data_IF_152261558328
#
_entry.id   IF_152261558328
#
_cell.length_a   1.000
_cell.length_b   1.000
_cell.length_c   1.000
_cell.angle_alpha   90.00
_cell.angle_beta   90.00
_cell.angle_gamma   90.00
#
_symmetry.space_group_name_H-M   'P 1'
#
loop_
_entity.id
_entity.type
_entity.pdbx_description
1 polymer ?
#
# COMPACT_ATOMS: atom_id res chain seq x y z
N UNK A 1 -3.85 8.28 -6.30
CA UNK A 1 -3.25 7.03 -5.99
C UNK A 1 -2.77 6.61 -6.91
N UNK A 2 -2.08 5.09 -6.72
CA UNK A 2 -1.68 4.81 -8.15
C UNK A 2 -2.58 3.68 -8.74
N UNK A 3 -3.48 3.37 -8.74
CA UNK A 3 -4.32 3.09 -9.44
C UNK A 3 -5.00 4.57 -10.14
N UNK A 4 -5.38 5.28 -9.89
CA UNK A 4 -5.74 6.57 -10.52
C UNK A 4 -4.25 6.76 -11.85
N UNK A 5 -3.24 6.84 -11.45
CA UNK A 5 -2.13 6.99 -12.40
C UNK A 5 -2.55 6.06 -13.51
N UNK A 6 -2.52 4.89 -13.28
CA UNK A 6 -2.13 4.01 -13.97
C UNK A 6 -3.31 3.50 -14.70
N UNK A 7 -4.44 4.28 -14.49
CA UNK A 7 -5.80 4.22 -15.46
C UNK A 7 -5.30 5.50 -16.21
N UNK A 8 -5.19 6.68 -15.81
CA UNK A 8 -5.00 7.62 -16.68
C UNK A 8 -3.67 7.84 -17.08
N UNK A 9 -2.54 7.19 -17.10
CA UNK A 9 -1.79 7.08 -18.45
C UNK A 9 -1.52 5.58 -18.85
N UNK A 10 -2.64 5.22 -19.28
CA UNK A 10 -3.98 4.12 -20.10
C UNK A 10 -2.35 2.60 -19.84
N UNK A 11 -1.74 2.54 -18.82
CA UNK A 11 -1.24 1.54 -18.27
C UNK A 11 -2.24 0.06 -17.50
N UNK A 12 -3.53 0.56 -16.93
CA UNK A 12 -3.88 -0.22 -16.80
C UNK A 12 -6.25 0.34 -16.90
N UNK A 13 -6.40 -0.80 -17.58
CA UNK A 13 -7.98 -0.57 -17.85
C UNK A 13 -8.84 -0.87 -16.89
N UNK A 14 -9.39 -0.01 -16.80
CA UNK A 14 -10.85 -0.35 -15.73
C UNK A 14 -11.54 -1.42 -15.45
N UNK A 15 -11.81 -2.12 -16.89
CA UNK A 15 -12.30 -3.16 -17.18
C UNK A 15 -11.93 -4.05 -16.37
N UNK A 16 -10.48 -4.25 -16.59
CA UNK A 16 -9.57 -5.36 -15.94
C UNK A 16 -9.96 -5.47 -14.58
N UNK A 17 -9.41 -6.57 -14.16
CA UNK A 17 -9.57 -7.71 -12.73
C UNK A 17 -8.46 -7.12 -11.80
N UNK A 18 -8.59 -6.48 -10.74
CA UNK A 18 -7.61 -5.90 -9.66
C UNK A 18 -7.90 -7.59 -8.23
N UNK A 19 -6.47 -8.19 -8.82
CA UNK A 19 -6.16 -9.06 -7.26
C UNK A 19 -5.65 -8.02 -5.88
N UNK A 20 -6.35 -8.79 -5.01
CA UNK A 20 -5.77 -7.96 -3.82
C UNK A 20 -5.18 -8.82 -2.37
N UNK A 21 -4.17 -8.87 -2.63
CA UNK A 21 -3.79 -9.86 -1.31
C UNK A 21 -4.08 -9.37 0.14
N UNK A 22 -4.37 -9.79 1.30
CA UNK A 22 -4.50 -9.57 2.28
C UNK A 22 -6.10 -8.55 2.56
N UNK A 23 -6.88 -8.70 3.41
CA UNK A 23 -8.23 -8.25 3.39
C UNK A 23 -8.17 -7.75 4.79
N UNK A 24 -7.39 -7.44 5.62
CA UNK A 24 -7.27 -6.32 6.99
C UNK A 24 -7.98 -4.59 6.45
N UNK A 25 -7.31 -4.06 7.75
CA UNK A 25 -7.59 -2.46 7.62
C UNK A 25 -7.69 -2.09 5.97
N UNK A 26 -6.57 -2.30 5.25
CA UNK A 26 -6.47 -1.21 4.37
C UNK A 26 -7.06 -2.34 2.71
N UNK A 27 -6.80 -3.65 2.74
CA UNK A 27 -7.32 -4.40 1.91
C UNK A 27 -8.65 -4.27 1.63
N UNK A 28 -9.57 -4.58 2.78
CA UNK A 28 -10.97 -4.25 2.84
C UNK A 28 -11.53 -2.97 2.23
N UNK A 29 -10.86 -1.58 2.80
CA UNK A 29 -11.69 -0.85 2.15
C UNK A 29 -11.09 -0.41 0.72
N UNK A 30 -10.40 -1.08 0.39
CA UNK A 30 -9.83 -0.84 -1.38
C UNK A 30 -10.76 -1.87 -2.05
N UNK A 31 -11.05 -3.24 -0.97
CA UNK A 31 -11.81 -3.97 -1.84
C UNK A 31 -13.57 -3.37 -2.13
N UNK A 32 -13.89 -2.58 -1.17
CA UNK A 32 -15.20 -1.71 -1.10
C UNK A 32 -14.82 -0.86 -2.26
N UNK A 33 -14.45 0.18 -2.16
CA UNK A 33 -13.75 1.05 -3.01
C UNK A 33 -14.15 0.38 -4.25
N UNK A 34 -13.16 -0.29 -4.74
CA UNK A 34 -13.21 -0.89 -6.09
C UNK A 34 -14.34 -1.55 -6.59
N UNK A 35 -15.10 -2.02 -5.99
CA UNK A 35 -16.26 -2.21 -6.22
C UNK A 35 -17.32 -0.68 -6.05
N UNK A 36 -17.38 -0.40 -4.97
CA UNK A 36 -18.20 1.12 -5.22
C UNK A 36 -18.04 1.74 -6.29
N UNK A 37 -16.65 1.53 -7.31
CA UNK A 37 -16.29 2.22 -8.46
C UNK A 37 -16.70 1.42 -9.97
N UNK A 38 -17.06 0.31 -10.07
CA UNK A 38 -17.40 -0.93 -10.69
C UNK A 38 -16.07 -1.72 -11.02
N UNK A 39 -15.09 -1.46 -10.73
CA UNK A 39 -14.20 -2.00 -10.87
C UNK A 39 -13.68 -3.48 -10.40
N UNK A 40 -13.92 -4.25 -11.22
CA UNK A 40 -13.95 -5.96 -11.04
C UNK A 40 -12.47 -6.33 -9.84
N UNK A 41 -12.97 -6.85 -9.21
CA UNK A 41 -12.12 -7.36 -7.81
C UNK A 41 -11.71 -9.23 -7.12
N UNK A 42 -10.73 -9.03 -7.14
CA UNK A 42 -10.61 -10.33 -6.45
C UNK A 42 -9.73 -10.36 -4.68
N UNK A 43 -10.06 -10.96 -4.15
CA UNK A 43 -9.31 -10.96 -2.68
C UNK A 43 -9.10 -12.25 -2.09
N UNK A 44 -8.18 -12.21 -1.78
CA UNK A 44 -7.16 -13.22 -1.32
C UNK A 44 -6.78 -13.00 0.32
N UNK A 45 -7.41 -13.59 1.30
CA UNK A 45 -6.46 -13.42 2.38
C UNK A 45 -7.06 -14.90 3.52
N UNK A 46 -6.28 -16.10 3.22
CA UNK A 46 -6.09 -17.03 3.88
C UNK A 46 -6.78 -17.35 5.31
N UNK A 47 -6.50 -16.39 6.16
CA UNK A 47 -7.27 -16.24 7.68
C UNK A 47 -8.27 -16.02 8.11
N UNK A 48 -9.17 -15.15 6.43
CA UNK A 48 -10.55 -15.36 6.56
C UNK A 48 -11.39 -16.46 6.28
N UNK A 49 -12.49 -16.38 6.42
CA UNK A 49 -13.88 -17.40 5.47
C UNK A 49 -14.93 -16.77 5.19
N UNK A 50 -14.95 -16.15 3.92
CA UNK A 50 -15.78 -15.27 3.72
C UNK A 50 -16.04 -15.57 1.75
N UNK A 51 -17.50 -15.74 1.44
CA UNK A 51 -17.94 -15.67 0.19
C UNK A 51 -16.94 -15.33 -0.72
N UNK A 52 -16.71 -14.04 -0.59
CA UNK A 52 -16.61 -13.51 -1.68
C UNK A 52 -14.72 -13.35 -1.95
N UNK A 53 -13.90 -14.05 -1.31
CA UNK A 53 -12.58 -14.58 -1.40
C UNK A 53 -12.40 -15.37 -2.17
N UNK A 54 -10.93 -15.29 -2.65
CA UNK A 54 -10.68 -16.41 -3.90
C UNK A 54 -9.64 -16.84 -3.31
N UNK A 55 -8.52 -18.06 -4.03
CA UNK A 55 -7.61 -18.84 -3.80
C UNK A 55 -6.40 -18.13 -4.66
N UNK A 56 -5.32 -18.61 -4.38
CA UNK A 56 -3.73 -17.62 -4.70
C UNK A 56 -3.77 -17.82 -6.13
N UNK A 57 -4.60 -18.77 -6.83
CA UNK A 57 -4.55 -18.79 -8.37
C UNK A 57 -5.27 -18.12 -8.73
N UNK A 58 -6.68 -17.74 -8.14
CA UNK A 58 -7.80 -16.76 -8.91
C UNK A 58 -6.86 -15.43 -8.75
N UNK A 59 -5.72 -15.04 -8.06
CA UNK A 59 -5.46 -13.89 -7.61
C UNK A 59 -4.32 -13.89 -9.36
N UNK A 60 -3.25 -14.67 -9.41
CA UNK A 60 -2.74 -14.93 -10.55
C UNK A 60 -3.28 -14.82 -11.51
N UNK A 61 -4.53 -15.01 -11.85
CA UNK A 61 -5.24 -14.52 -12.84
C UNK A 61 -5.84 -12.90 -13.17
N UNK A 62 -5.44 -11.95 -12.37
CA UNK A 62 -5.79 -10.52 -12.16
C UNK A 62 -4.62 -9.88 -12.68
N UNK A 63 -5.04 -9.04 -13.90
CA UNK A 63 -4.08 -8.30 -14.47
C UNK A 63 -3.62 -7.22 -13.64
N UNK A 64 -3.84 -6.53 -12.42
CA UNK A 64 -2.90 -5.98 -11.14
C UNK A 64 -3.72 -6.87 -10.22
N UNK A 65 -2.38 -6.78 -9.23
CA UNK A 65 -2.14 -6.87 -7.99
C UNK A 65 -1.48 -6.06 -6.76
N UNK A 66 -2.20 -6.22 -6.03
CA UNK A 66 -1.57 -4.89 -4.57
C UNK A 66 -1.86 -5.81 -3.17
N UNK A 67 -0.66 -5.68 -2.70
CA UNK A 67 -0.55 -6.41 -1.80
C UNK A 67 -0.44 -5.58 -0.02
N UNK A 68 -1.38 -5.81 0.65
CA UNK A 68 -2.05 -5.48 2.08
C UNK A 68 -2.27 -6.39 3.40
N UNK A 69 -0.91 -7.21 3.06
CA UNK A 69 -0.74 -7.88 4.50
C UNK A 69 0.50 -7.58 5.46
N UNK A 70 0.99 -7.88 6.49
CA UNK A 70 1.94 -7.77 7.00
C UNK A 70 3.27 -9.05 6.64
N UNK A 71 4.10 -8.19 7.01
CA UNK A 71 5.47 -9.22 7.03
C UNK A 71 5.58 -10.23 8.14
N UNK A 72 5.47 -11.62 7.78
CA UNK A 72 5.33 -13.21 9.17
C UNK A 72 6.07 -13.65 8.62
N UNK A 73 7.15 -14.47 9.34
CA UNK A 73 7.81 -15.61 9.27
C UNK A 73 7.45 -16.97 9.84
N UNK A 74 6.68 -17.05 10.63
CA UNK A 74 5.89 -17.77 11.96
C UNK A 74 4.54 -17.90 12.31
N UNK A 75 3.92 -17.40 10.97
CA UNK A 75 2.42 -17.51 11.01
C UNK A 75 2.28 -18.88 10.33
N UNK A 76 0.49 -19.15 10.26
CA UNK A 76 0.19 -20.37 9.77
C UNK A 76 0.18 -20.37 7.76
N UNK A 77 0.31 -18.97 7.83
CA UNK A 77 0.67 -18.68 7.00
C UNK A 77 1.60 -17.37 6.26
N UNK A 78 3.13 -17.96 6.56
CA UNK A 78 4.23 -16.92 6.10
C UNK A 78 3.41 -16.16 5.00
N UNK A 79 4.23 -14.78 5.32
CA UNK A 79 4.21 -13.96 4.06
C UNK A 79 5.63 -13.40 3.53
N UNK A 80 6.88 -13.92 4.16
CA UNK A 80 7.73 -13.86 3.93
C UNK A 80 8.32 -14.77 2.39
N UNK A 81 8.44 -13.73 1.75
CA UNK A 81 9.28 -14.28 -0.01
C UNK A 81 7.49 -15.14 -0.25
N UNK A 82 6.15 -14.49 -0.09
CA UNK A 82 5.26 -14.69 -0.47
C UNK A 82 4.96 -15.46 -1.48
N UNK A 83 5.44 -13.92 -2.47
CA UNK A 83 5.49 -13.68 -3.81
C UNK A 83 6.88 -14.10 -4.25
N UNK A 84 7.22 -15.33 -4.34
CA UNK A 84 8.60 -16.09 -4.82
C UNK A 84 8.52 -15.79 -6.08
N UNK A 85 9.79 -16.07 -6.71
CA UNK A 85 10.33 -16.69 -8.26
C UNK A 85 9.40 -17.39 -9.10
N UNK A 86 8.84 -17.88 -8.07
CA UNK A 86 7.58 -19.22 -9.11
C UNK A 86 6.29 -18.27 -9.41
N UNK A 87 5.81 -17.80 -8.32
CA UNK A 87 4.54 -16.60 -8.17
C UNK A 87 5.14 -15.53 -9.32
N UNK A 88 6.01 -14.48 -9.28
CA UNK A 88 6.65 -13.38 -10.28
C UNK A 88 6.67 -14.14 -11.59
N UNK A 89 7.27 -15.04 -11.68
CA UNK A 89 6.92 -15.91 -13.35
C UNK A 89 5.87 -15.79 -14.04
N UNK A 90 4.65 -15.98 -12.88
CA UNK A 90 3.25 -16.03 -14.07
C UNK A 90 2.80 -14.61 -14.22
N UNK A 91 3.15 -13.91 -13.63
CA UNK A 91 2.79 -12.20 -13.68
C UNK A 91 3.53 -11.79 -14.48
N UNK A 92 3.04 -12.42 -15.88
CA UNK A 92 3.72 -11.77 -17.42
C UNK A 92 2.33 -10.40 -17.97
N UNK A 93 3.55 -9.49 -18.26
CA UNK A 93 2.23 -7.94 -18.91
C UNK A 93 1.33 -7.42 -17.77
N UNK A 94 1.98 -7.86 -16.09
CA UNK A 94 0.55 -7.41 -15.49
C UNK A 94 1.37 -6.42 -14.74
N UNK A 95 0.76 -6.02 -13.85
CA UNK A 95 1.00 -4.52 -12.62
C UNK A 95 1.09 -5.16 -11.24
N UNK A 96 2.05 -5.18 -10.48
CA UNK A 96 2.18 -5.77 -9.50
C UNK A 96 2.61 -4.47 -8.42
N UNK A 97 2.21 -3.90 -7.24
CA UNK A 97 2.16 -2.82 -6.63
C UNK A 97 2.23 -3.38 -5.17
N UNK A 98 3.60 -3.13 -4.45
CA UNK A 98 3.67 -3.29 -3.15
C UNK A 98 3.37 -2.33 -2.36
N UNK A 99 2.63 -2.21 -1.09
CA UNK A 99 2.56 -0.67 -0.18
C UNK A 99 2.21 -1.35 1.09
N UNK A 100 2.83 -2.70 1.45
CA UNK A 100 3.08 -3.14 2.63
C UNK A 100 4.22 -3.39 3.69
N UNK A 101 4.77 -4.22 2.93
CA UNK A 101 6.42 -4.30 3.54
C UNK A 101 7.13 -5.10 2.53
N UNK A 102 8.50 -4.51 2.25
CA UNK A 102 9.61 -5.39 2.34
C UNK A 102 9.85 -6.64 2.55
N UNK A 103 10.00 -7.72 1.89
CA UNK A 103 10.32 -8.98 1.76
C UNK A 103 9.30 -10.10 1.90
N UNK A 104 8.01 -9.67 1.03
CA UNK A 104 6.97 -10.31 0.83
C UNK A 104 7.45 -10.47 -0.75
N UNK A 105 7.76 -9.76 -1.35
CA UNK A 105 8.66 -9.57 -2.83
C UNK A 105 9.62 -10.36 -3.02
N UNK A 106 9.78 -11.47 -3.98
CA UNK A 106 11.59 -11.66 -4.62
C UNK A 106 11.81 -10.73 -5.29
N UNK A 107 12.34 -9.72 -4.64
CA UNK A 107 12.54 -8.63 -5.63
C UNK A 107 14.19 -9.19 -6.80
N UNK A 108 14.46 -10.10 -6.63
CA UNK A 108 15.29 -10.57 -7.81
C UNK A 108 14.76 -10.97 -8.97
N UNK A 109 13.43 -11.84 -8.25
CA UNK A 109 12.86 -12.20 -9.32
C UNK A 109 11.57 -11.28 -10.06
N UNK A 110 11.62 -9.99 -9.50
CA UNK A 110 11.28 -8.73 -9.97
C UNK A 110 12.24 -8.21 -11.20
N UNK A 111 13.49 -8.37 -10.70
CA UNK A 111 14.56 -7.88 -11.72
C UNK A 111 14.76 -8.51 -12.93
N UNK A 112 14.38 -10.10 -12.60
CA UNK A 112 14.66 -10.66 -13.92
C UNK A 112 13.17 -10.74 -14.82
N UNK A 113 12.05 -10.63 -14.45
CA UNK A 113 11.01 -10.74 -14.83
C UNK A 113 10.50 -9.06 -15.91
N UNK A 114 10.91 -8.84 -16.99
CA UNK A 114 10.80 -8.05 -17.65
C UNK A 114 9.65 -7.20 -18.41
N UNK A 115 8.71 -7.70 -18.35
CA UNK A 115 7.56 -7.73 -18.81
C UNK A 115 6.40 -7.14 -17.29
N UNK A 116 6.88 -7.46 -16.13
CA UNK A 116 6.47 -7.03 -14.81
C UNK A 116 6.22 -5.36 -14.45
N UNK A 117 5.27 -4.65 -14.51
CA UNK A 117 5.03 -3.43 -14.24
C UNK A 117 5.17 -3.47 -12.63
N UNK A 118 6.61 -2.91 -12.41
CA UNK A 118 6.92 -2.84 -10.87
C UNK A 118 6.13 -1.50 -10.18
N UNK A 119 5.50 -1.34 -8.65
CA UNK A 119 5.52 -0.32 -8.43
C UNK A 119 5.75 -0.88 -6.68
N UNK A 120 6.58 0.08 -6.12
CA UNK A 120 6.69 -0.32 -4.81
C UNK A 120 6.74 1.20 -4.17
N UNK A 121 6.23 1.18 -2.31
CA UNK A 121 6.65 1.98 -1.19
C UNK A 121 7.85 1.33 -0.58
N UNK A 122 7.59 0.23 -0.20
CA UNK A 122 8.52 -0.55 0.53
C UNK A 122 9.84 -1.38 0.09
N UNK A 123 10.73 -1.84 0.44
CA UNK A 123 11.68 -2.27 0.24
C UNK A 123 12.57 -3.76 0.80
N UNK A 124 13.14 -3.92 0.27
CA UNK A 124 14.12 -5.50 1.10
C UNK A 124 14.95 -4.18 1.55
N UNK A 125 15.74 -4.48 2.76
CA UNK A 125 17.39 -3.75 3.61
C UNK A 125 17.13 -2.17 3.29
N UNK A 126 15.44 -1.70 3.92
CA UNK A 126 15.57 -0.72 4.11
C UNK A 126 16.43 -0.12 5.21
N UNK A 127 16.96 1.14 5.30
CA UNK A 127 17.22 2.11 4.56
C UNK A 127 17.57 2.67 2.99
N UNK A 128 18.58 1.15 3.07
CA UNK A 128 19.23 0.86 2.13
C UNK A 128 18.73 -0.24 0.83
N UNK A 129 17.90 0.19 -0.16
CA UNK A 129 16.97 -0.86 -0.82
C UNK A 129 18.32 -1.16 -2.38
N UNK A 130 17.80 -2.21 -2.78
CA UNK A 130 18.19 -2.22 -4.11
C UNK A 130 17.94 -1.15 -5.23
N UNK A 131 19.13 -0.37 -5.38
CA UNK A 131 18.91 0.67 -6.61
C UNK A 131 18.55 0.40 -8.02
N UNK A 132 19.09 -0.76 -8.47
CA UNK A 132 18.79 -0.99 -9.52
C UNK A 132 17.10 -1.70 -9.75
N UNK A 133 16.63 -2.10 -8.68
CA UNK A 133 15.24 -2.24 -8.54
C UNK A 133 13.90 -1.06 -8.54
N UNK A 134 15.13 0.24 -7.56
CA UNK A 134 14.55 1.11 -7.76
C UNK A 134 14.14 2.48 -8.71
N UNK A 135 15.10 2.33 -10.07
CA UNK A 135 15.53 2.74 -11.62
C UNK A 135 14.40 1.70 -12.32
N UNK A 136 14.53 0.58 -11.95
CA UNK A 136 13.61 -0.13 -12.82
C UNK A 136 12.26 0.21 -12.35
N UNK A 137 11.70 0.31 -11.15
CA UNK A 137 10.13 0.73 -10.99
C UNK A 137 9.16 1.75 -11.20
N UNK A 138 8.20 1.44 -12.17
CA UNK A 138 7.50 2.69 -12.55
C UNK A 138 7.16 3.57 -11.75
N UNK A 139 7.04 3.62 -10.19
CA UNK A 139 6.40 4.32 -9.04
C UNK A 139 7.36 3.63 -7.94
N UNK A 140 8.30 4.29 -7.46
CA UNK A 140 9.12 4.05 -6.33
C UNK A 140 9.25 5.11 -5.46
N UNK A 141 8.71 5.11 -4.21
CA UNK A 141 8.86 5.68 -3.02
C UNK A 141 9.83 5.27 -1.71
N UNK A 142 9.84 5.92 -0.92
CA UNK A 142 10.77 5.58 -0.02
C UNK A 142 9.97 5.68 1.33
N UNK A 143 8.92 4.51 1.19
CA UNK A 143 7.99 4.17 2.44
C UNK A 143 6.99 5.02 2.70
N UNK A 144 6.51 6.17 2.41
CA UNK A 144 5.00 6.92 2.74
C UNK A 144 3.99 6.49 2.61
N UNK A 145 3.39 6.12 1.66
CA UNK A 145 2.49 5.50 2.08
C UNK A 145 1.10 5.34 3.42
N UNK A 146 1.90 5.45 3.95
CA UNK A 146 1.45 5.07 5.27
C UNK A 146 1.64 6.76 5.96
N UNK A 147 2.41 7.69 5.63
CA UNK A 147 2.85 8.70 6.44
C UNK A 147 1.85 10.37 5.82
N UNK A 148 0.47 9.82 5.72
CA UNK A 148 0.02 11.02 5.30
C UNK A 148 -0.42 11.49 6.74
N UNK A 149 -0.42 12.98 6.71
CA UNK A 149 -0.80 13.79 7.83
C UNK A 149 -2.06 13.63 8.21
N UNK A 150 -2.90 13.02 7.87
CA UNK A 150 -4.51 12.52 8.04
C UNK A 150 -4.54 11.38 8.27
N UNK A 151 -3.38 10.45 8.46
CA UNK A 151 -3.64 9.13 8.83
C UNK A 151 -2.72 9.14 10.37
N UNK A 152 -1.60 10.28 10.49
CA UNK A 152 -1.19 10.28 11.73
C UNK A 152 -1.95 10.90 12.95
N UNK A 153 -2.66 12.18 12.32
CA UNK A 153 -3.71 12.39 13.47
C UNK A 153 -4.62 11.92 13.60
N UNK A 154 -5.40 10.77 12.33
CA UNK A 154 -6.52 9.57 12.94
C UNK A 154 -5.48 8.81 14.02
N UNK A 155 -4.40 8.27 13.61
CA UNK A 155 -4.13 7.63 14.81
C UNK A 155 -3.63 8.17 15.74
N UNK A 156 -3.16 9.03 16.29
CA UNK A 156 -3.49 10.20 17.54
C UNK A 156 -4.41 10.22 18.12
N UNK A 157 -5.75 10.67 17.63
CA UNK A 157 -6.82 10.38 17.68
C UNK A 157 -7.39 8.99 18.66
N UNK A 158 -7.38 8.26 17.89
CA UNK A 158 -7.41 6.79 18.23
C UNK A 158 -6.76 6.34 19.61
N UNK A 159 -5.62 6.74 19.68
CA UNK A 159 -4.99 6.26 20.44
C UNK A 159 -5.45 7.21 21.69
N UNK A 160 -5.31 8.44 21.42
CA UNK A 160 -5.64 9.30 22.91
C UNK A 160 -7.55 8.53 23.29
N UNK A 161 -8.50 8.75 22.21
CA UNK A 161 -9.71 8.50 22.63
C UNK A 161 -10.06 6.96 23.33
N UNK A 162 -8.84 6.16 22.89
CA UNK A 162 -9.31 4.62 23.88
C UNK A 162 -8.09 4.78 25.20
N UNK A 163 -7.61 5.56 25.45
CA UNK A 163 -6.77 5.99 26.81
C UNK A 163 -7.65 6.29 27.45
N UNK A 164 -8.57 7.44 26.72
CA UNK A 164 -9.31 8.37 27.87
C UNK A 164 -10.58 7.45 28.01
N UNK A 165 -10.97 6.78 27.35
CA UNK A 165 -11.90 5.31 27.44
C UNK A 165 -11.91 4.28 28.54
N UNK A 166 -10.24 4.27 28.54
CA UNK A 166 -9.78 3.04 29.54
C UNK A 166 -9.83 3.21 31.32
N UNK A 167 -9.08 5.05 30.93
CA UNK A 167 -8.88 5.61 32.56
C UNK A 167 -10.62 6.09 32.93
N UNK A 168 -11.69 5.91 32.20
CA UNK A 168 -13.33 6.27 32.00
C UNK A 168 -13.72 7.67 32.48
N UNK A 169 -12.90 8.67 31.69
CA UNK A 169 -12.99 10.23 31.72
C UNK A 169 -13.80 10.51 30.31
N UNK A 170 -14.72 9.96 30.14
CA UNK A 170 -15.65 10.44 28.30
C UNK A 170 -15.31 11.77 28.35
N UNK A 171 -15.78 12.83 29.19
CA UNK A 171 -15.82 14.07 28.72
C UNK A 171 -14.82 14.78 28.11
N UNK A 172 -13.70 14.29 28.78
CA UNK A 172 -12.26 15.13 28.17
C UNK A 172 -12.01 14.43 26.87
N UNK A 173 -12.63 13.10 26.64
CA UNK A 173 -12.48 12.88 24.84
C UNK A 173 -12.87 13.76 24.44
N UNK A 174 -13.85 14.22 24.53
CA UNK A 174 -14.76 15.41 23.61
C UNK A 174 -14.18 16.82 23.63
N UNK A 175 -13.38 16.82 24.56
CA UNK A 175 -12.85 18.36 24.84
C UNK A 175 -11.11 18.19 23.93
N UNK A 176 -11.16 16.84 24.05
CA UNK A 176 -9.45 17.00 23.45
C UNK A 176 -9.34 16.66 21.91
N UNK A 177 -10.46 15.81 21.59
CA UNK A 177 -10.88 16.38 19.67
C UNK A 177 -11.00 17.10 19.44
N UNK A 178 -11.80 18.39 20.20
CA UNK A 178 -12.14 19.41 19.30
C UNK A 178 -11.08 20.58 19.44
N UNK A 179 -10.41 20.23 20.85
CA UNK A 179 -8.98 20.98 20.75
C UNK A 179 -7.86 20.43 19.38
N UNK A 180 -7.98 19.44 19.52
CA UNK A 180 -7.40 18.89 18.11
C UNK A 180 -7.75 18.56 16.53
N UNK A 181 -9.43 19.13 16.51
CA UNK A 181 -9.80 19.31 15.27
C UNK A 181 -9.74 20.69 14.81
N UNK A 182 -10.15 21.77 15.86
CA UNK A 182 -9.53 23.34 15.79
C UNK A 182 -8.53 23.43 15.52
N UNK A 183 -6.94 22.74 16.27
CA UNK A 183 -6.02 23.04 15.60
C UNK A 183 -5.54 22.91 14.27
N UNK A 184 -6.09 21.65 13.56
CA UNK A 184 -5.81 20.79 12.27
C UNK A 184 -6.67 21.88 10.80
N UNK A 185 -7.75 22.09 11.66
CA UNK A 185 -8.93 23.05 10.85
C UNK A 185 -8.40 24.64 10.03
N UNK A 186 -7.48 25.18 11.68
CA UNK A 186 -6.54 26.25 10.79
C UNK A 186 -5.34 25.99 10.24
N UNK A 187 -4.85 24.99 10.06
CA UNK A 187 -3.54 24.56 9.18
C UNK A 187 -3.59 24.20 7.87
N UNK A 188 -4.97 23.65 7.79
CA UNK A 188 -5.39 23.01 6.56
C UNK A 188 -5.34 23.96 5.44
N UNK A 189 -5.22 25.26 5.28
CA UNK A 189 -5.14 26.79 4.65
C UNK A 189 -3.93 26.43 3.64
N UNK A 190 -3.09 26.27 4.46
CA UNK A 190 -1.53 26.42 4.10
C UNK A 190 -0.84 25.03 2.90
N UNK A 191 -1.35 24.19 2.87
CA UNK A 191 -0.61 22.94 2.69
C UNK A 191 -0.72 23.22 0.43
N UNK A 192 0.38 23.98 0.69
CA UNK A 192 0.60 23.65 -0.79
C UNK A 192 1.25 21.95 -1.01
N UNK A 193 -0.03 21.78 -1.79
CA UNK A 193 0.34 20.15 -2.36
C UNK A 193 2.12 19.58 -2.50
N UNK A 194 3.38 19.33 -2.08
CA UNK A 194 4.14 19.39 -2.50
C UNK A 194 3.90 18.72 -3.79
N UNK A 195 4.63 19.31 -5.01
CA UNK A 195 4.91 18.95 -6.16
C UNK A 195 5.47 17.69 -5.78
N UNK A 196 5.05 16.68 -6.30
CA UNK A 196 5.50 14.74 -6.28
C UNK A 196 7.26 14.93 -6.93
N UNK A 197 7.00 15.51 -7.99
CA UNK A 197 8.42 15.87 -8.67
C UNK A 197 9.19 16.85 -7.90
N UNK A 198 8.83 17.53 -7.16
CA UNK A 198 9.42 18.11 -6.29
C UNK A 198 10.06 17.40 -4.87
N UNK A 199 9.27 16.39 -4.91
CA UNK A 199 9.91 15.22 -3.77
C UNK A 199 10.57 14.58 -4.48
N UNK A 200 10.90 13.89 -5.69
CA UNK A 200 11.51 13.02 -6.51
C UNK A 200 12.96 13.72 -6.59
N UNK A 201 13.18 15.00 -6.86
CA UNK A 201 14.41 15.66 -7.10
C UNK A 201 15.25 15.89 -6.30
N UNK A 202 14.30 16.39 -4.43
CA UNK A 202 15.00 16.47 -3.52
C UNK A 202 15.92 14.79 -2.75
N UNK A 203 14.86 13.95 -3.11
CA UNK A 203 15.57 12.37 -2.95
C UNK A 203 15.65 11.89 -4.05
N UNK A 204 16.38 11.91 -4.81
CA UNK A 204 16.77 11.69 -6.49
C UNK A 204 18.83 12.06 -5.46
N UNK A 205 18.84 11.05 -4.44
CA UNK A 205 20.45 11.30 -4.53
C UNK A 205 21.25 11.12 -5.51
N UNK A 206 21.42 11.32 -6.95
CA UNK A 206 22.30 12.08 -7.45
C UNK A 206 23.72 12.16 -6.68
N UNK A 207 24.21 11.76 -5.80
CA UNK A 207 25.90 11.85 -4.67
C UNK A 207 26.56 11.12 -5.93
N UNK A 208 26.96 12.46 -7.24
CA UNK A 208 28.13 12.43 -7.81
C UNK A 208 29.01 12.96 -6.24
N UNK A 209 29.97 12.07 -5.92
CA UNK A 209 31.53 12.59 -5.66
C UNK A 209 32.00 11.16 -4.54
#
# INVERSE_FOLDING_TARGET
SCISFLVKNELFDINNTVGIIGCGNVGSKLRIALSNLGIKNKTYDPFLDMDFLTNIDGIKACELITLHTPLTSNSKYPTKNMLDSSFIGTLKSKILINTSRGGIVDESAVLRNKDLIYVSDVWNNEPVPNKTLIDRSLIATPHIAGHSFDGKINGTIKLITKLLEYINQKDEVNNALHIINSHFSLNNKDQKYLDINEYFDKYNVNNES
#
